data_IF_181403738780
#
_entry.id   IF_181403738780
#
_cell.length_a   1.000
_cell.length_b   1.000
_cell.length_c   1.000
_cell.angle_alpha   90.00
_cell.angle_beta   90.00
_cell.angle_gamma   90.00
#
_symmetry.space_group_name_H-M   'P 1'
#
loop_
_entity.id
_entity.type
_entity.pdbx_description
1 polymer ?
#
# COMPACT_ATOMS: atom_id res chain seq x y z
N UNK A 1 -3.43 -2.42 -1.35
CA UNK A 1 -5.09 -2.31 -1.03
C UNK A 1 -5.09 -3.91 -0.03
N UNK A 2 -4.65 -4.67 -1.14
CA UNK A 2 -4.94 -6.84 -0.77
C UNK A 2 -3.90 -6.87 0.13
N UNK A 3 -2.71 -6.01 1.04
CA UNK A 3 -1.81 -6.57 1.52
C UNK A 3 -2.26 -5.81 2.96
N UNK A 4 -3.09 -4.90 2.89
CA UNK A 4 -3.66 -4.32 3.91
C UNK A 4 -4.76 -4.84 4.65
N UNK A 5 -5.81 -5.32 3.81
CA UNK A 5 -6.71 -6.24 3.87
C UNK A 5 -6.67 -7.73 4.68
N UNK A 6 -5.72 -8.39 3.85
CA UNK A 6 -4.55 -9.34 4.44
C UNK A 6 -4.14 -9.00 5.72
N UNK A 7 -3.90 -7.86 6.23
CA UNK A 7 -2.88 -7.88 7.18
C UNK A 7 -3.96 -7.50 8.59
N UNK A 8 -5.08 -6.49 8.01
CA UNK A 8 -5.91 -6.45 9.25
C UNK A 8 -6.76 -7.80 9.73
N UNK A 9 -7.15 -8.67 8.70
CA UNK A 9 -7.32 -10.04 9.09
C UNK A 9 -6.91 -10.90 9.87
N UNK A 10 -5.78 -11.24 9.46
CA UNK A 10 -4.15 -11.86 9.86
C UNK A 10 -3.68 -11.50 10.63
N UNK A 11 -3.35 -10.73 11.08
CA UNK A 11 -2.27 -9.76 11.78
C UNK A 11 -2.34 -8.71 12.64
N UNK A 12 -3.40 -7.98 12.54
CA UNK A 12 -3.71 -6.73 13.04
C UNK A 12 -4.84 -7.28 14.19
N UNK A 13 -5.94 -8.08 13.19
CA UNK A 13 -7.02 -8.59 14.27
C UNK A 13 -7.93 -7.71 15.16
N UNK A 14 -7.93 -6.09 14.95
CA UNK A 14 -8.21 -5.54 16.25
C UNK A 14 -7.59 -5.47 17.44
N UNK A 15 -6.51 -6.03 17.63
CA UNK A 15 -5.96 -6.23 18.54
C UNK A 15 -4.83 -5.04 19.13
N UNK A 16 -5.43 -5.00 20.36
CA UNK A 16 -4.60 -3.62 21.13
C UNK A 16 -2.68 -4.12 20.56
N UNK A 17 -2.51 -2.61 19.97
CA UNK A 17 -0.59 -2.53 19.49
C UNK A 17 0.16 -1.69 19.78
N UNK A 18 1.15 -1.69 19.99
CA UNK A 18 2.49 -1.04 20.87
C UNK A 18 3.01 -0.98 20.16
N UNK A 19 4.30 0.48 20.06
CA UNK A 19 5.87 0.51 19.49
C UNK A 19 6.69 0.52 20.51
N UNK A 20 8.03 0.21 20.38
CA UNK A 20 8.94 -0.22 20.70
C UNK A 20 10.04 0.31 20.07
N UNK A 21 10.48 1.72 19.61
CA UNK A 21 11.65 2.36 18.69
C UNK A 21 13.07 1.77 19.31
N UNK A 22 13.44 1.70 20.55
CA UNK A 22 14.12 1.12 21.26
C UNK A 22 14.73 -0.30 20.35
N UNK A 23 13.57 -0.69 20.44
CA UNK A 23 13.61 -2.69 20.53
C UNK A 23 13.78 -2.33 19.01
N UNK A 24 13.25 -1.60 18.43
CA UNK A 24 12.60 -1.23 16.79
C UNK A 24 11.72 -2.65 16.66
N UNK A 25 10.57 -2.51 17.46
CA UNK A 25 9.31 -3.43 17.77
C UNK A 25 8.31 -3.08 17.10
N UNK A 26 7.11 -3.53 16.61
CA UNK A 26 5.76 -3.32 16.33
C UNK A 26 5.30 -4.92 17.11
N UNK A 27 4.10 -4.39 18.29
CA UNK A 27 3.23 -5.55 18.91
C UNK A 27 2.09 -5.54 18.47
N UNK A 28 1.42 -6.73 18.63
CA UNK A 28 -0.17 -6.53 17.79
C UNK A 28 -0.75 -7.81 19.03
N UNK A 29 -1.21 -7.41 20.09
CA UNK A 29 -1.09 -8.23 21.24
C UNK A 29 0.24 -8.66 22.03
N UNK A 30 -0.25 -10.08 21.92
CA UNK A 30 1.74 -10.40 22.20
C UNK A 30 2.61 -11.13 21.22
N UNK A 31 2.10 -10.86 19.71
CA UNK A 31 2.84 -11.10 18.33
C UNK A 31 3.72 -9.74 18.57
N UNK A 32 4.71 -9.85 18.42
CA UNK A 32 6.09 -8.79 17.87
C UNK A 32 7.01 -9.15 16.50
N UNK A 33 6.49 -8.15 15.66
CA UNK A 33 7.33 -7.73 14.43
C UNK A 33 8.45 -6.84 14.42
N UNK A 34 9.61 -7.05 13.44
CA UNK A 34 10.65 -6.14 13.05
C UNK A 34 9.47 -4.89 12.63
N UNK A 35 9.60 -3.35 13.20
CA UNK A 35 9.37 -2.21 12.72
C UNK A 35 10.44 -1.87 11.28
N UNK A 36 9.67 -1.07 10.91
CA UNK A 36 10.63 0.23 10.30
C UNK A 36 9.52 1.34 10.17
N UNK A 37 9.90 2.39 10.95
CA UNK A 37 9.57 3.62 10.75
C UNK A 37 9.74 4.77 9.60
N UNK A 38 8.10 4.74 9.50
CA UNK A 38 8.36 5.32 7.88
C UNK A 38 8.06 7.20 7.82
N UNK A 39 7.00 7.35 9.23
CA UNK A 39 7.01 9.01 9.40
C UNK A 39 6.22 9.48 10.28
N UNK A 40 5.61 10.47 10.29
CA UNK A 40 4.48 10.49 11.35
C UNK A 40 3.96 11.89 10.69
N UNK A 41 2.23 12.12 11.03
CA UNK A 41 1.24 12.99 10.84
C UNK A 41 1.08 13.58 12.10
N UNK A 42 1.72 14.96 12.02
CA UNK A 42 1.20 15.88 13.06
C UNK A 42 -0.24 16.68 12.72
N UNK A 43 -1.18 16.65 14.09
CA UNK A 43 -2.78 17.50 13.75
C UNK A 43 -2.29 19.31 13.83
N UNK A 44 -1.23 19.76 14.80
CA UNK A 44 -1.38 20.72 14.78
C UNK A 44 -0.84 21.71 13.43
N UNK A 45 0.12 21.21 13.00
CA UNK A 45 0.51 21.46 11.44
C UNK A 45 0.05 21.17 10.18
N UNK A 46 -0.87 20.11 10.12
CA UNK A 46 -1.15 19.34 9.24
C UNK A 46 -0.04 18.47 7.89
N UNK A 47 0.69 17.84 8.79
CA UNK A 47 1.62 17.65 8.06
C UNK A 47 2.04 16.19 8.24
N UNK A 48 2.74 15.49 7.00
CA UNK A 48 3.58 14.22 7.29
C UNK A 48 5.22 14.96 7.47
N UNK A 49 6.18 14.22 8.62
CA UNK A 49 7.42 14.53 8.30
C UNK A 49 7.95 12.75 8.04
N UNK A 50 8.68 12.64 7.05
CA UNK A 50 9.71 11.57 6.77
C UNK A 50 10.42 11.75 7.79
N UNK A 51 10.98 9.92 8.43
CA UNK A 51 11.21 9.47 8.95
C UNK A 51 12.96 9.38 8.69
N UNK A 52 13.03 9.56 7.72
CA UNK A 52 14.36 9.75 7.33
C UNK A 52 15.16 11.24 7.63
N UNK A 53 14.61 12.26 7.91
CA UNK A 53 15.11 13.31 8.56
C UNK A 53 15.47 13.23 9.68
N UNK A 54 14.43 12.18 10.24
CA UNK A 54 15.91 11.53 11.72
C UNK A 54 15.52 12.65 12.81
N UNK A 55 14.90 13.53 13.15
CA UNK A 55 14.79 14.73 14.17
C UNK A 55 14.96 14.34 15.84
N UNK A 56 14.76 13.24 15.77
CA UNK A 56 14.63 12.64 16.92
C UNK A 56 15.70 11.60 17.37
N UNK A 57 16.91 11.44 16.53
CA UNK A 57 17.77 10.49 16.34
C UNK A 57 17.95 8.98 16.33
N UNK A 58 16.53 8.63 15.69
CA UNK A 58 16.48 7.03 15.97
C UNK A 58 17.77 6.28 15.38
N UNK A 59 17.73 5.07 15.76
CA UNK A 59 18.71 3.68 15.32
C UNK A 59 18.57 3.72 13.80
N UNK A 60 19.49 4.35 12.83
CA UNK A 60 19.64 4.12 11.68
C UNK A 60 18.80 2.72 11.07
N UNK A 61 19.05 1.41 12.20
CA UNK A 61 18.18 -0.15 11.51
C UNK A 61 16.87 -0.06 11.14
N UNK A 62 16.15 0.98 12.00
CA UNK A 62 14.53 1.49 12.15
C UNK A 62 14.11 2.30 11.37
N UNK A 63 15.10 2.98 10.46
CA UNK A 63 14.99 3.98 9.62
C UNK A 63 15.35 3.71 8.04
N UNK A 64 15.81 2.66 7.86
CA UNK A 64 16.54 2.45 6.81
C UNK A 64 15.37 1.85 5.57
N UNK A 65 14.35 1.79 5.59
CA UNK A 65 13.41 1.82 4.79
C UNK A 65 13.30 2.86 4.16
N UNK A 66 12.58 4.06 5.08
CA UNK A 66 12.74 5.51 5.17
C UNK A 66 13.51 5.82 4.25
N UNK A 67 15.02 6.06 4.70
CA UNK A 67 16.21 6.17 3.45
C UNK A 67 16.63 5.81 2.63
N UNK A 68 15.97 4.40 1.90
CA UNK A 68 15.96 3.49 0.56
C UNK A 68 14.73 4.02 -0.32
N UNK A 69 13.66 4.64 0.50
CA UNK A 69 12.72 5.37 -0.09
C UNK A 69 13.02 6.42 -0.64
N UNK A 70 13.25 7.34 -0.14
CA UNK A 70 14.08 9.03 -0.59
C UNK A 70 15.20 8.31 -1.41
N UNK A 71 16.03 7.43 -1.51
CA UNK A 71 16.90 7.00 -2.13
C UNK A 71 16.00 6.93 -3.87
N UNK A 72 15.38 5.82 -3.42
CA UNK A 72 14.11 5.64 -4.89
C UNK A 72 13.52 7.01 -5.41
N UNK A 73 12.86 7.53 -4.33
CA UNK A 73 12.73 9.35 -4.97
C UNK A 73 13.08 9.74 -5.33
N UNK A 74 14.67 10.06 -5.43
CA UNK A 74 15.32 10.96 -5.89
C UNK A 74 15.37 10.28 -7.50
N UNK A 75 15.65 8.89 -7.61
CA UNK A 75 15.67 8.41 -9.20
C UNK A 75 15.10 8.73 -9.77
N UNK A 76 13.71 8.63 -8.97
CA UNK A 76 12.48 8.53 -10.08
C UNK A 76 12.02 10.53 -10.11
N UNK A 77 12.82 11.46 -10.10
CA UNK A 77 12.29 12.45 -10.04
C UNK A 77 10.86 13.01 -8.73
N UNK A 78 10.87 12.41 -7.80
CA UNK A 78 9.29 12.01 -7.14
C UNK A 78 9.52 13.13 -5.78
N UNK A 79 9.17 14.15 -6.00
CA UNK A 79 8.93 15.34 -5.08
C UNK A 79 8.63 14.84 -3.72
N UNK A 80 7.47 13.73 -3.69
CA UNK A 80 6.73 13.57 -2.21
C UNK A 80 7.55 12.54 -1.59
N UNK A 81 8.77 12.05 -2.34
CA UNK A 81 9.17 11.10 -1.40
C UNK A 81 10.67 11.64 -0.98
N UNK A 82 10.88 12.77 -1.50
CA UNK A 82 12.24 13.71 -1.47
C UNK A 82 11.96 14.91 -0.17
N UNK A 83 11.22 15.31 -0.15
CA UNK A 83 10.35 16.69 0.71
C UNK A 83 10.50 16.03 2.15
N UNK A 84 11.16 16.72 3.14
CA UNK A 84 11.15 15.87 4.16
C UNK A 84 9.78 16.21 5.30
N UNK A 85 9.50 17.11 4.94
CA UNK A 85 8.13 18.02 5.30
C UNK A 85 7.11 17.97 4.04
N UNK A 86 6.14 17.01 4.41
CA UNK A 86 4.90 17.94 3.23
C UNK A 86 3.66 18.30 3.96
N UNK A 87 3.03 19.01 3.41
CA UNK A 87 1.50 19.34 3.50
C UNK A 87 0.56 18.38 3.44
N UNK A 88 -0.41 17.66 4.07
CA UNK A 88 -1.39 16.70 4.12
C UNK A 88 -2.39 16.96 3.23
N UNK A 89 -2.92 16.52 2.37
CA UNK A 89 -4.31 16.37 1.57
C UNK A 89 -4.98 15.11 1.53
N UNK A 90 -5.96 15.10 0.32
CA UNK A 90 -6.89 13.93 0.75
C UNK A 90 -6.16 13.29 -0.11
N UNK A 91 -5.19 13.00 -1.41
CA UNK A 91 -4.82 12.68 -2.22
C UNK A 91 -2.91 11.94 -1.59
N UNK A 92 -2.60 13.32 -0.70
CA UNK A 92 -0.88 13.09 -0.66
C UNK A 92 -1.37 13.11 1.22
N UNK A 93 -1.24 12.21 1.71
CA UNK A 93 -1.12 11.71 3.25
C UNK A 93 -0.50 10.50 3.60
N UNK A 94 0.02 10.46 5.08
CA UNK A 94 0.26 9.26 5.66
C UNK A 94 0.12 7.73 4.63
N UNK A 95 -0.98 7.74 4.49
CA UNK A 95 -1.53 6.13 4.13
C UNK A 95 -1.23 6.05 2.80
N UNK A 96 -1.34 7.29 1.66
CA UNK A 96 -0.57 7.18 0.22
C UNK A 96 0.92 7.20 0.25
N UNK A 97 1.44 7.59 1.15
CA UNK A 97 3.00 7.68 1.70
C UNK A 97 3.60 5.98 1.71
N UNK A 98 2.96 5.77 2.72
CA UNK A 98 3.55 4.36 3.50
C UNK A 98 2.75 3.07 2.16
N UNK A 99 1.77 3.07 1.61
CA UNK A 99 1.18 2.02 0.43
C UNK A 99 3.09 2.71 -0.74
N UNK A 100 3.04 3.62 -0.73
CA UNK A 100 4.11 3.69 -1.85
C UNK A 100 5.45 3.16 -1.50
N UNK A 101 5.59 3.59 0.06
CA UNK A 101 6.70 3.54 0.88
C UNK A 101 6.59 1.70 0.73
N UNK A 102 5.98 0.90 0.99
CA UNK A 102 5.81 -0.55 1.00
C UNK A 102 5.54 -1.40 -0.40
N UNK A 103 4.56 -0.65 -1.25
CA UNK A 103 5.30 -1.05 -3.00
C UNK A 103 6.14 -0.93 -3.43
N UNK A 104 7.12 0.14 -3.07
CA UNK A 104 8.55 0.11 -3.64
C UNK A 104 9.51 -0.35 -3.15
N UNK A 105 9.25 -0.58 -1.75
CA UNK A 105 10.40 -1.57 -1.03
C UNK A 105 10.98 -3.02 -1.90
N UNK A 106 12.28 -3.32 -1.64
CA UNK A 106 12.68 -4.43 -2.10
C UNK A 106 12.09 -5.68 -1.42
N UNK A 107 11.60 -5.76 -0.18
CA UNK A 107 11.22 -6.54 0.83
C UNK A 107 9.69 -6.41 0.54
N UNK A 108 8.81 -7.64 1.05
CA UNK A 108 6.96 -7.70 1.29
C UNK A 108 6.95 -6.98 2.70
N UNK A 109 6.28 -5.81 2.77
CA UNK A 109 6.01 -5.37 3.92
C UNK A 109 4.51 -4.98 3.90
N UNK A 110 4.19 -4.71 5.26
CA UNK A 110 2.45 -4.19 5.94
C UNK A 110 3.15 -3.29 6.20
N UNK A 111 2.12 -2.22 6.22
CA UNK A 111 2.02 -1.19 7.09
C UNK A 111 1.10 -0.75 8.35
N UNK A 112 1.27 0.02 9.40
CA UNK A 112 0.30 0.04 10.30
C UNK A 112 0.18 1.52 10.60
N UNK A 113 -1.30 2.25 10.50
CA UNK A 113 -1.58 3.79 11.10
C UNK A 113 -1.47 3.73 12.59
N UNK A 114 -0.61 4.32 13.33
CA UNK A 114 -0.81 4.20 14.56
C UNK A 114 -1.45 5.58 15.15
N UNK A 115 -2.47 5.81 15.53
CA UNK A 115 -3.35 7.34 15.84
C UNK A 115 -2.46 7.32 17.17
N UNK A 116 -2.55 8.97 17.47
CA UNK A 116 -2.14 8.99 19.08
C UNK A 116 -2.72 10.19 18.85
N UNK A 117 -2.93 10.94 19.80
CA UNK A 117 -3.31 12.37 20.52
C UNK A 117 -3.51 13.38 19.61
N UNK A 118 -1.61 13.59 19.12
CA UNK A 118 -0.94 14.85 18.50
C UNK A 118 -1.17 14.45 16.99
N UNK A 119 -2.06 13.28 16.39
CA UNK A 119 -1.27 12.94 15.15
C UNK A 119 -1.27 11.40 14.90
N UNK A 120 -0.19 10.99 14.19
CA UNK A 120 -0.09 9.81 14.00
C UNK A 120 1.21 9.16 13.26
N UNK A 121 1.72 7.79 14.11
CA UNK A 121 3.21 7.55 13.43
C UNK A 121 2.66 6.18 12.59
N UNK A 122 3.58 6.15 11.36
CA UNK A 122 3.37 5.34 10.37
C UNK A 122 4.16 4.23 10.61
N UNK A 123 4.41 2.86 10.32
CA UNK A 123 5.39 2.00 10.42
C UNK A 123 5.38 0.96 9.27
N UNK A 124 6.09 0.53 8.23
CA UNK A 124 6.24 -0.78 8.12
C UNK A 124 6.64 -1.82 8.85
N UNK A 125 6.23 -2.91 8.75
CA UNK A 125 6.55 -4.47 9.30
C UNK A 125 6.89 -5.33 8.56
N UNK A 126 7.85 -5.98 8.53
CA UNK A 126 7.83 -7.44 8.11
C UNK A 126 7.99 -9.01 8.95
N UNK A 127 7.95 -9.97 8.98
CA UNK A 127 7.99 -11.58 9.39
C UNK A 127 6.96 -11.95 9.62
N UNK A 128 5.37 -10.97 9.00
CA UNK A 128 4.24 -11.69 9.17
C UNK A 128 4.44 -12.64 7.95
N UNK A 129 3.13 -14.12 8.36
CA UNK A 129 3.10 -15.16 7.56
C UNK A 129 2.69 -15.00 5.88
N UNK A 130 2.98 -15.42 5.33
CA UNK A 130 3.70 -15.12 3.63
C UNK A 130 2.29 -15.28 3.03
N UNK A 131 1.12 -15.75 3.95
CA UNK A 131 -0.26 -15.87 3.45
C UNK A 131 -0.74 -14.30 2.86
N UNK A 132 -0.31 -13.38 3.87
CA UNK A 132 -0.59 -11.72 3.69
C UNK A 132 -0.26 -11.17 2.20
N UNK A 133 0.84 -11.93 1.52
CA UNK A 133 1.39 -11.26 0.30
C UNK A 133 0.73 -12.37 -0.74
N UNK A 134 0.16 -13.47 -0.71
CA UNK A 134 -0.68 -14.40 -1.58
C UNK A 134 -1.54 -13.95 -2.84
N UNK A 135 -1.70 -14.25 -3.98
CA UNK A 135 -2.87 -14.14 -4.32
C UNK A 135 -3.98 -13.39 -4.10
N UNK A 136 -5.40 -12.78 -4.72
CA UNK A 136 -6.51 -13.27 -4.13
C UNK A 136 -7.60 -13.88 -5.23
N UNK A 137 -8.16 -14.42 -4.55
CA UNK A 137 -9.32 -14.89 -5.57
C UNK A 137 -10.22 -13.66 -6.65
N UNK A 138 -10.86 -14.35 -7.74
CA UNK A 138 -11.85 -13.19 -8.82
C UNK A 138 -12.62 -12.41 -8.06
N UNK A 139 -13.37 -13.17 -7.06
CA UNK A 139 -14.38 -11.71 -6.28
C UNK A 139 -13.66 -11.10 -5.53
N UNK A 140 -12.84 -11.37 -4.60
CA UNK A 140 -11.71 -10.29 -4.01
C UNK A 140 -10.81 -9.30 -4.68
N UNK A 141 -10.60 -9.90 -6.19
CA UNK A 141 -9.92 -9.07 -7.04
C UNK A 141 -10.59 -8.09 -7.22
N UNK A 142 -11.93 -8.54 -7.73
CA UNK A 142 -12.80 -7.68 -8.49
C UNK A 142 -13.51 -6.15 -7.24
N UNK A 143 -13.57 -6.92 -5.97
CA UNK A 143 -14.05 -6.01 -4.62
C UNK A 143 -12.68 -5.12 -4.65
N UNK A 144 -11.84 -5.44 -4.68
CA UNK A 144 -10.46 -4.48 -4.46
C UNK A 144 -10.51 -3.40 -5.54
N UNK A 145 -10.50 -4.06 -6.39
CA UNK A 145 -10.64 -3.17 -8.16
C UNK A 145 -11.63 -1.74 -7.76
N UNK A 146 -13.12 -2.23 -7.52
CA UNK A 146 -13.67 -1.09 -7.63
C UNK A 146 -13.62 -0.53 -5.90
N UNK A 147 -13.13 -0.95 -4.91
CA UNK A 147 -12.92 0.04 -4.39
C UNK A 147 -11.38 1.28 -4.51
N UNK A 148 -10.19 0.46 -5.00
CA UNK A 148 -9.20 1.30 -5.46
C UNK A 148 -9.64 2.58 -6.35
N UNK A 149 -10.20 2.35 -7.70
CA UNK A 149 -10.93 3.25 -8.30
C UNK A 149 -12.00 4.32 -7.75
N UNK A 150 -12.91 3.61 -6.97
CA UNK A 150 -13.73 4.86 -6.13
C UNK A 150 -12.47 6.01 -4.82
N UNK A 151 -11.51 5.37 -4.61
CA UNK A 151 -11.04 6.35 -3.29
C UNK A 151 -9.51 6.94 -4.09
N UNK A 152 -8.97 6.68 -5.54
CA UNK A 152 -7.85 7.42 -5.34
C UNK A 152 -7.97 7.27 -7.39
N UNK A 153 -7.85 8.51 -7.72
CA UNK A 153 -7.64 9.12 -9.20
C UNK A 153 -6.49 8.06 -10.19
N UNK A 154 -6.54 7.05 -9.93
CA UNK A 154 -5.49 6.12 -11.29
C UNK A 154 -6.30 6.11 -12.59
N UNK A 155 -5.17 5.98 -13.07
CA UNK A 155 -5.18 5.15 -14.51
C UNK A 155 -5.58 3.88 -14.26
N UNK A 156 -7.08 3.57 -14.46
CA UNK A 156 -7.67 2.42 -14.14
C UNK A 156 -7.21 0.88 -14.85
N UNK A 157 -6.83 1.31 -16.43
CA UNK A 157 -5.98 0.35 -17.54
C UNK A 157 -4.56 -0.14 -16.38
N UNK A 158 -3.45 1.11 -16.26
CA UNK A 158 -2.51 0.82 -15.86
C UNK A 158 -2.64 0.02 -14.11
N UNK A 159 -2.81 0.22 -13.59
CA UNK A 159 -3.88 -0.03 -12.09
C UNK A 159 -4.25 -1.77 -12.37
N UNK A 160 -5.26 -1.98 -13.30
CA UNK A 160 -5.43 -3.40 -13.43
C UNK A 160 -4.51 -4.17 -13.91
N UNK A 161 -3.81 -3.91 -14.56
CA UNK A 161 -3.03 -4.60 -15.41
C UNK A 161 -1.85 -4.89 -14.26
N UNK A 162 -1.48 -3.81 -13.69
CA UNK A 162 -0.22 -4.41 -12.44
C UNK A 162 -0.43 -4.94 -11.25
N UNK A 163 -1.92 -4.83 -10.70
CA UNK A 163 -2.65 -5.88 -9.78
C UNK A 163 -2.86 -7.36 -10.24
N UNK A 164 -2.86 -7.19 -11.83
CA UNK A 164 -3.30 -8.87 -12.33
C UNK A 164 -1.45 -9.01 -11.84
N UNK A 165 -0.84 -8.57 -12.33
CA UNK A 165 0.84 -8.75 -12.36
C UNK A 165 1.28 -9.28 -10.84
N UNK A 166 0.86 -8.15 -10.03
CA UNK A 166 0.88 -8.88 -8.51
C UNK A 166 0.09 -9.74 -8.11
N UNK A 167 -1.14 -10.16 -8.77
CA UNK A 167 -1.92 -11.29 -8.59
C UNK A 167 -1.23 -12.57 -9.19
N UNK A 168 -0.62 -12.28 -9.77
CA UNK A 168 0.21 -13.37 -11.04
C UNK A 168 -0.81 -14.26 -11.99
N UNK A 169 -2.14 -13.21 -12.07
CA UNK A 169 -2.97 -13.83 -13.29
C UNK A 169 -3.14 -13.58 -14.38
N UNK A 170 -2.66 -14.59 -15.59
CA UNK A 170 -3.08 -14.53 -16.64
C UNK A 170 -3.85 -13.53 -17.67
N UNK A 171 -3.64 -12.72 -18.00
CA UNK A 171 -4.86 -11.76 -19.07
C UNK A 171 -4.74 -11.86 -20.39
N UNK A 172 -5.33 -11.20 -20.90
CA UNK A 172 -5.75 -10.95 -22.52
C UNK A 172 -6.30 -9.85 -22.63
N UNK A 173 -5.80 -9.11 -24.17
CA UNK A 173 -6.77 -7.88 -24.37
C UNK A 173 -7.81 -8.05 -25.37
N UNK A 174 -8.94 -7.93 -25.88
CA UNK A 174 -9.76 -8.43 -26.74
C UNK A 174 -10.52 -7.09 -26.88
N UNK A 175 -10.26 -6.33 -28.08
CA UNK A 175 -10.76 -4.67 -28.06
C UNK A 175 -10.46 -4.34 -27.05
N UNK A 176 -11.61 -3.12 -26.60
CA UNK A 176 -11.44 -2.71 -25.28
C UNK A 176 -11.61 -3.45 -23.72
N UNK A 177 -11.88 -4.70 -23.97
CA UNK A 177 -12.09 -5.40 -22.95
C UNK A 177 -11.04 -6.59 -22.13
N UNK A 178 -10.46 -6.28 -20.89
CA UNK A 178 -9.30 -7.48 -20.34
C UNK A 178 -9.88 -8.64 -19.92
N UNK A 179 -9.31 -9.24 -20.64
CA UNK A 179 -9.99 -11.26 -19.99
C UNK A 179 -8.90 -11.52 -19.04
N UNK A 180 -8.95 -11.80 -17.85
CA UNK A 180 -7.99 -12.00 -17.03
C UNK A 180 -8.84 -13.67 -16.75
N UNK A 181 -7.85 -14.81 -16.51
CA UNK A 181 -8.24 -16.45 -16.14
C UNK A 181 -7.61 -16.75 -15.15
N UNK A 182 -8.57 -16.92 -13.75
CA UNK A 182 -8.14 -16.76 -12.60
C UNK A 182 -8.14 -18.67 -12.32
N UNK A 183 -8.21 -19.39 -11.50
CA UNK A 183 -8.30 -20.56 -10.92
C UNK A 183 -9.48 -21.28 -11.08
N UNK A 184 -9.71 -22.33 -11.33
CA UNK A 184 -11.26 -23.31 -11.40
C UNK A 184 -11.61 -22.73 -12.60
N UNK A 185 -10.71 -22.05 -13.82
CA UNK A 185 -11.87 -21.54 -15.00
C UNK A 185 -12.41 -20.64 -14.73
N UNK A 186 -12.52 -19.95 -13.98
CA UNK A 186 -12.90 -18.78 -13.73
C UNK A 186 -12.49 -17.60 -14.23
N UNK A 187 -13.76 -16.32 -14.80
CA UNK A 187 -12.86 -15.44 -15.98
C UNK A 187 -13.47 -13.96 -15.59
N UNK A 188 -12.56 -13.55 -14.99
CA UNK A 188 -12.49 -12.04 -15.00
C UNK A 188 -12.78 -10.98 -15.96
N UNK A 189 -13.98 -10.49 -16.82
CA UNK A 189 -13.79 -9.81 -17.62
C UNK A 189 -14.16 -8.07 -17.75
N UNK A 190 -13.16 -7.13 -17.90
CA UNK A 190 -13.16 -5.52 -17.06
C UNK A 190 -13.51 -5.23 -18.47
N UNK A 191 -14.68 -4.12 -19.07
CA UNK A 191 -14.50 -3.48 -20.15
C UNK A 191 -14.26 -1.79 -19.84
N UNK A 192 -13.24 -1.58 -20.68
CA UNK A 192 -12.90 0.19 -20.26
C UNK A 192 -13.63 0.69 -21.57
N UNK A 193 -13.22 2.12 -21.07
CA UNK A 193 -13.76 3.27 -21.91
C UNK A 193 -12.99 3.69 -23.08
N UNK A 194 -13.73 3.86 -24.49
CA UNK A 194 -13.03 4.11 -25.48
C UNK A 194 -12.36 5.16 -25.01
N UNK A 195 -10.90 5.75 -25.63
CA UNK A 195 -10.66 7.10 -25.60
C UNK A 195 -10.50 8.00 -24.14
N UNK A 196 -10.36 6.88 -23.28
CA UNK A 196 -10.43 7.80 -21.90
C UNK A 196 -8.96 8.45 -21.40
N UNK A 197 -8.34 9.22 -21.22
CA UNK A 197 -7.13 9.79 -20.89
C UNK A 197 -6.71 8.51 -19.45
N UNK A 198 -8.11 8.46 -18.29
CA UNK A 198 -7.49 7.74 -17.33
C UNK A 198 -7.96 6.07 -17.74
N UNK A 199 -8.25 5.95 -18.98
CA UNK A 199 -8.86 4.44 -19.67
C UNK A 199 -9.58 3.82 -18.45
N UNK A 200 -10.94 4.54 -18.30
CA UNK A 200 -11.97 3.93 -17.26
C UNK A 200 -12.61 2.93 -17.52
N UNK A 201 -13.04 2.21 -16.20
CA UNK A 201 -13.71 0.80 -16.11
C UNK A 201 -15.46 1.12 -16.16
N UNK A 202 -16.19 0.69 -17.22
CA UNK A 202 -17.24 0.59 -17.81
C UNK A 202 -17.70 -0.68 -16.69
N UNK A 203 -17.73 -1.74 -17.05
CA UNK A 203 -18.02 -2.86 -16.39
C UNK A 203 -17.08 -4.04 -16.07
N UNK A 204 -17.46 -5.14 -14.81
CA UNK A 204 -16.68 -5.99 -14.35
C UNK A 204 -17.63 -7.02 -14.37
N UNK A 205 -17.25 -8.35 -15.15
CA UNK A 205 -18.41 -9.78 -15.04
C UNK A 205 -17.45 -10.51 -14.62
N UNK A 206 -17.82 -11.30 -13.81
CA UNK A 206 -16.93 -12.57 -13.18
C UNK A 206 -18.09 -13.94 -14.06
N UNK A 207 -17.06 -14.65 -15.18
CA UNK A 207 -17.97 -15.69 -15.48
C UNK A 207 -17.63 -16.97 -15.06
N UNK A 208 -18.07 -17.54 -14.44
CA UNK A 208 -18.37 -19.25 -14.07
C UNK A 208 -18.15 -19.89 -15.40
#
# INVERSE_FOLDING_TARGET
MAIQIACAEHVVKNRDWNVDFDKGIIAFGNDEYPLQFLGSEANSSNTWLWAWENINGFDDKIISLAREIKGKGEKLNLEALTTAEIDISDELNGHTLSIIACGLADKNYCYYYGPHSGGAILVAFDGVDEKVFTPVDAKDFADIVVRCIQQFPLNHKLFVESFLEWNKTKYKWKENTLIADFENSQKLEIDFEEKSELARIINIRLNS
#
